data_IF_637805093651
#
_entry.id   IF_637805093651
#
_cell.length_a   1.000
_cell.length_b   1.000
_cell.length_c   1.000
_cell.angle_alpha   90.00
_cell.angle_beta   90.00
_cell.angle_gamma   90.00
#
_symmetry.space_group_name_H-M   'P 1'
#
loop_
_entity.id
_entity.type
_entity.pdbx_description
1 polymer ?
#
# COMPACT_ATOMS: atom_id res chain seq x y z
N UNK A 1 -26.67 -7.67 -15.90
CA UNK A 1 -26.43 -6.86 -14.89
C UNK A 1 -25.85 -5.79 -15.57
N UNK A 2 -25.87 -4.35 -15.67
CA UNK A 2 -24.52 -3.51 -16.15
C UNK A 2 -24.99 -2.12 -14.56
N UNK A 3 -23.95 -1.43 -14.62
CA UNK A 3 -24.01 0.08 -13.51
C UNK A 3 -23.32 0.84 -14.12
N UNK A 4 -24.60 1.98 -13.88
CA UNK A 4 -23.81 3.23 -14.10
C UNK A 4 -22.12 3.60 -13.71
N UNK A 5 -21.86 4.64 -13.68
CA UNK A 5 -19.95 5.18 -13.49
C UNK A 5 -20.44 5.22 -11.67
N UNK A 6 -21.68 5.85 -11.71
CA UNK A 6 -21.82 6.41 -9.73
C UNK A 6 -22.46 4.75 -9.19
N UNK A 7 -22.54 3.76 -9.60
CA UNK A 7 -23.32 2.46 -8.89
C UNK A 7 -22.24 1.99 -8.29
N UNK A 8 -21.19 1.78 -10.15
CA UNK A 8 -19.72 0.99 -9.93
C UNK A 8 -19.28 1.53 -8.64
N UNK A 9 -18.97 2.94 -8.62
CA UNK A 9 -18.44 3.31 -7.54
C UNK A 9 -18.38 3.11 -6.09
N UNK A 10 -19.96 3.55 -6.24
CA UNK A 10 -20.62 3.53 -4.67
C UNK A 10 -20.50 1.66 -4.16
N UNK A 11 -20.31 0.97 -4.77
CA UNK A 11 -19.91 -0.94 -4.78
C UNK A 11 -18.65 -0.99 -4.48
N UNK A 12 -17.25 -0.64 -5.06
CA UNK A 12 -16.20 -0.09 -4.76
C UNK A 12 -15.60 0.43 -4.21
N UNK A 13 -16.50 1.46 -2.92
CA UNK A 13 -15.57 2.50 -2.16
C UNK A 13 -15.18 3.04 -2.84
N UNK A 14 -15.04 3.78 -4.00
CA UNK A 14 -14.42 4.69 -5.04
C UNK A 14 -15.05 5.48 -5.34
N UNK A 15 -14.19 7.11 -5.81
CA UNK A 15 -14.58 7.77 -6.15
C UNK A 15 -15.32 7.69 -7.62
N UNK A 16 -16.31 8.28 -7.95
CA UNK A 16 -16.63 8.44 -9.74
C UNK A 16 -15.05 8.62 -10.70
N UNK A 17 -14.47 9.56 -10.82
CA UNK A 17 -13.20 10.82 -10.65
C UNK A 17 -12.57 9.10 -11.07
N UNK A 18 -12.14 8.45 -9.79
CA UNK A 18 -11.15 7.24 -9.85
C UNK A 18 -11.44 5.64 -11.36
N UNK A 19 -12.56 6.09 -11.20
CA UNK A 19 -12.93 4.90 -12.59
C UNK A 19 -13.03 5.25 -13.82
N UNK A 20 -13.44 6.89 -14.16
CA UNK A 20 -13.03 7.55 -15.13
C UNK A 20 -11.35 7.49 -15.48
N UNK A 21 -10.78 8.16 -14.13
CA UNK A 21 -8.99 7.73 -14.79
C UNK A 21 -8.95 6.42 -15.34
N UNK A 22 -9.36 5.33 -14.66
CA UNK A 22 -8.98 3.77 -15.24
C UNK A 22 -9.08 3.57 -16.45
N UNK A 23 -10.41 4.10 -16.83
CA UNK A 23 -11.23 3.86 -18.31
C UNK A 23 -9.83 4.63 -19.24
N UNK A 24 -9.98 6.07 -19.26
CA UNK A 24 -9.09 7.38 -19.51
C UNK A 24 -7.23 6.78 -19.76
N UNK A 25 -7.07 6.00 -18.55
CA UNK A 25 -5.22 4.92 -18.85
C UNK A 25 -5.79 3.85 -19.17
N UNK A 26 -6.69 3.56 -19.77
CA UNK A 26 -7.00 1.95 -20.55
C UNK A 26 -6.82 1.11 -20.01
N UNK A 27 -6.49 1.15 -18.66
CA UNK A 27 -7.09 -0.33 -17.44
C UNK A 27 -8.05 -1.06 -18.13
N UNK A 28 -9.07 -0.73 -18.12
CA UNK A 28 -10.13 -1.35 -18.56
C UNK A 28 -10.25 -2.25 -20.15
N UNK A 29 -10.76 -2.81 -20.55
CA UNK A 29 -11.49 -3.11 -21.86
C UNK A 29 -12.67 -2.00 -22.37
N UNK A 30 -13.03 -1.84 -23.36
CA UNK A 30 -13.92 -1.14 -24.02
C UNK A 30 -14.98 -0.86 -23.44
N UNK A 31 -15.10 0.41 -22.09
CA UNK A 31 -16.57 0.09 -21.37
C UNK A 31 -17.74 0.54 -22.34
N UNK A 32 -18.47 -0.43 -22.34
CA UNK A 32 -19.81 -0.40 -23.22
C UNK A 32 -20.37 1.33 -22.84
N UNK A 33 -21.32 2.08 -24.05
CA UNK A 33 -21.99 3.32 -23.71
C UNK A 33 -23.22 3.58 -24.03
N UNK A 34 -24.20 3.82 -23.10
CA UNK A 34 -25.49 4.47 -23.98
C UNK A 34 -25.49 4.80 -25.20
N UNK A 35 -26.50 5.03 -25.67
CA UNK A 35 -26.78 6.28 -26.54
C UNK A 35 -26.62 7.22 -26.53
N UNK A 36 -26.62 8.14 -25.19
CA UNK A 36 -26.27 8.89 -24.62
C UNK A 36 -25.03 9.21 -23.58
N UNK A 37 -24.49 8.48 -24.44
CA UNK A 37 -22.58 8.29 -23.54
C UNK A 37 -22.46 8.21 -22.59
N UNK A 38 -23.30 7.56 -21.61
CA UNK A 38 -23.18 6.80 -20.47
C UNK A 38 -22.63 5.47 -19.97
N UNK A 39 -21.29 5.46 -19.83
CA UNK A 39 -20.35 4.55 -19.76
C UNK A 39 -21.12 3.33 -18.63
N UNK A 40 -21.06 2.27 -19.09
CA UNK A 40 -21.90 0.84 -18.70
C UNK A 40 -20.78 0.00 -18.04
N UNK A 41 -20.72 -0.43 -17.14
CA UNK A 41 -19.76 -1.50 -16.79
C UNK A 41 -20.78 -2.72 -16.22
N UNK A 42 -20.47 -4.13 -17.00
CA UNK A 42 -20.94 -5.46 -16.48
C UNK A 42 -20.38 -5.82 -15.53
N UNK A 43 -20.79 -7.06 -15.26
CA UNK A 43 -20.24 -7.72 -14.00
C UNK A 43 -19.07 -8.12 -14.26
N UNK A 44 -18.65 -8.20 -15.14
CA UNK A 44 -16.96 -8.98 -15.55
C UNK A 44 -16.09 -7.40 -15.37
N UNK A 45 -16.67 -6.34 -15.53
CA UNK A 45 -16.30 -5.31 -15.75
C UNK A 45 -15.68 -4.87 -13.91
N UNK A 46 -16.65 -5.09 -13.48
CA UNK A 46 -16.69 -5.09 -12.03
C UNK A 46 -15.59 -5.89 -11.38
N UNK A 47 -15.49 -7.06 -11.79
CA UNK A 47 -14.43 -7.77 -11.56
C UNK A 47 -13.22 -7.56 -11.46
N UNK A 48 -13.16 -6.90 -13.25
CA UNK A 48 -11.70 -6.36 -13.35
C UNK A 48 -11.63 -5.16 -12.54
N UNK A 49 -12.02 -3.87 -12.43
CA UNK A 49 -12.29 -2.91 -11.37
C UNK A 49 -11.48 -3.27 -10.00
N UNK A 50 -12.65 -4.53 -9.40
CA UNK A 50 -11.83 -5.10 -8.26
C UNK A 50 -10.25 -4.86 -7.81
N UNK A 51 -10.24 -6.16 -8.77
CA UNK A 51 -8.70 -6.66 -8.81
C UNK A 51 -7.62 -4.98 -9.43
N UNK A 52 -7.74 -4.44 -9.94
CA UNK A 52 -7.52 -3.48 -10.47
C UNK A 52 -7.59 -2.38 -9.23
N UNK A 53 -8.14 -2.03 -8.46
CA UNK A 53 -8.45 -1.57 -6.91
C UNK A 53 -7.18 -2.36 -5.84
N UNK A 54 -7.38 -3.89 -5.67
CA UNK A 54 -6.42 -4.59 -5.07
C UNK A 54 -5.31 -4.19 -5.50
N UNK A 55 -4.62 -4.08 -6.71
CA UNK A 55 -3.38 -3.87 -6.87
C UNK A 55 -2.68 -2.30 -6.79
N UNK A 56 -3.93 -1.64 -7.42
CA UNK A 56 -3.88 -0.52 -6.28
C UNK A 56 -3.22 -0.18 -5.24
N UNK A 57 -4.27 -0.65 -3.90
CA UNK A 57 -4.15 -0.81 -2.82
C UNK A 57 -2.62 -1.72 -2.39
N UNK A 58 -2.19 -2.61 -3.41
CA UNK A 58 -0.42 -3.08 -2.51
C UNK A 58 0.47 -2.35 -2.98
N UNK A 59 0.02 -1.07 -3.73
CA UNK A 59 1.29 0.31 -3.86
C UNK A 59 1.45 -0.28 -5.59
N UNK A 60 0.88 -0.37 -5.99
CA UNK A 60 1.38 -0.78 -7.80
C UNK A 60 1.26 0.19 -8.84
N UNK A 61 2.21 0.72 -9.35
CA UNK A 61 1.87 1.36 -10.46
C UNK A 61 1.19 1.48 -11.27
N UNK A 62 0.70 2.62 -11.85
CA UNK A 62 -0.53 2.15 -12.62
C UNK A 62 -0.12 1.58 -14.37
N UNK A 63 1.11 1.80 -14.66
CA UNK A 63 1.75 1.19 -15.67
C UNK A 63 1.54 -0.30 -15.55
N UNK A 64 2.36 -0.64 -14.76
CA UNK A 64 2.37 -1.82 -14.00
C UNK A 64 1.02 -2.72 -14.06
N UNK A 65 0.09 -2.18 -14.03
CA UNK A 65 -1.32 -2.56 -13.61
C UNK A 65 -2.09 -2.81 -14.76
N UNK A 66 -1.60 -1.53 -15.98
CA UNK A 66 -1.87 -1.98 -17.00
C UNK A 66 -1.16 -3.01 -17.85
N UNK A 67 -0.16 -3.46 -17.56
CA UNK A 67 0.89 -4.11 -17.80
C UNK A 67 0.39 -5.79 -17.63
N UNK A 68 -0.23 -5.74 -16.38
CA UNK A 68 -0.87 -6.94 -15.73
C UNK A 68 -2.24 -7.87 -15.98
N UNK A 69 -3.36 -6.45 -16.31
CA UNK A 69 -4.02 -6.20 -17.11
C UNK A 69 -4.25 -7.17 -18.51
N UNK A 70 -2.97 -6.45 -19.44
CA UNK A 70 -2.83 -6.63 -20.74
C UNK A 70 -2.65 -8.50 -20.78
N UNK A 71 -1.37 -8.93 -19.67
CA UNK A 71 -0.84 -9.83 -19.89
C UNK A 71 -2.33 -11.11 -19.72
N UNK A 72 -2.90 -10.60 -18.59
CA UNK A 72 -4.65 -11.36 -18.09
C UNK A 72 -5.86 -11.71 -19.65
N UNK A 73 -5.00 -10.71 -20.17
CA UNK A 73 -6.03 -10.78 -22.04
C UNK A 73 -5.32 -11.60 -22.72
N UNK A 74 -4.26 -11.60 -22.44
CA UNK A 74 -3.14 -12.78 -23.33
C UNK A 74 -3.26 -14.31 -23.08
N UNK A 75 -4.02 -14.33 -21.89
CA UNK A 75 -4.24 -16.11 -21.06
C UNK A 75 -2.88 -16.61 -20.76
N UNK A 76 -3.31 -17.45 -20.51
CA UNK A 76 -1.89 -18.80 -19.43
C UNK A 76 -0.45 -18.64 -20.38
N UNK A 77 -0.78 -18.02 -21.27
CA UNK A 77 1.43 -18.23 -21.91
C UNK A 77 1.51 -17.17 -20.97
N UNK A 78 0.85 -16.04 -20.08
CA UNK A 78 1.83 -14.81 -19.86
C UNK A 78 1.60 -15.39 -18.37
N UNK A 79 1.43 -15.82 -17.65
CA UNK A 79 1.13 -17.12 -16.12
C UNK A 79 2.31 -16.86 -16.03
N UNK A 80 3.55 -16.93 -15.96
CA UNK A 80 4.83 -16.17 -15.25
C UNK A 80 5.25 -14.82 -15.45
N UNK A 81 4.86 -14.24 -16.06
CA UNK A 81 4.80 -12.72 -16.25
C UNK A 81 4.42 -12.27 -15.40
N UNK A 82 3.06 -12.45 -15.01
CA UNK A 82 2.40 -12.19 -13.88
C UNK A 82 2.64 -12.61 -13.01
N UNK A 83 2.74 -13.65 -12.57
CA UNK A 83 3.87 -14.47 -11.03
C UNK A 83 4.55 -13.83 -10.79
N UNK A 84 5.71 -12.94 -12.11
CA UNK A 84 7.10 -12.42 -11.54
C UNK A 84 6.76 -10.82 -10.75
N UNK A 85 5.56 -9.59 -11.80
CA UNK A 85 5.18 -8.85 -11.20
C UNK A 85 4.56 -8.89 -9.72
N UNK A 86 3.84 -9.59 -9.46
CA UNK A 86 3.23 -9.92 -7.74
C UNK A 86 4.11 -9.79 -7.11
N UNK A 87 5.26 -11.02 -7.25
CA UNK A 87 6.56 -10.95 -6.42
C UNK A 87 7.41 -10.05 -6.33
N UNK A 88 7.94 -8.96 -7.55
CA UNK A 88 8.35 -7.89 -7.30
C UNK A 88 7.61 -6.92 -6.32
N UNK A 89 6.22 -6.93 -6.64
CA UNK A 89 5.97 -5.86 -5.91
C UNK A 89 5.42 -6.29 -4.18
N UNK A 90 5.32 -7.68 -3.69
CA UNK A 90 5.45 -8.42 -2.41
C UNK A 90 7.12 -7.91 -2.14
N UNK A 91 7.79 -8.03 -2.82
CA UNK A 91 9.30 -8.01 -2.16
C UNK A 91 9.41 -6.00 -1.32
N UNK A 92 8.48 -5.60 -2.40
CA UNK A 92 8.61 -3.70 -1.99
C UNK A 92 7.59 -3.59 -0.92
N UNK A 93 6.48 -4.42 -0.61
CA UNK A 93 5.35 -4.30 0.63
C UNK A 93 6.58 -4.38 1.43
N UNK A 94 7.19 -5.92 1.42
CA UNK A 94 8.16 -6.74 2.62
C UNK A 94 9.14 -5.03 2.96
N UNK A 95 9.48 -4.65 1.90
CA UNK A 95 10.59 -3.69 2.72
C UNK A 95 9.66 -2.25 3.06
N UNK A 96 8.55 -1.81 2.72
CA UNK A 96 8.63 -0.70 3.38
C UNK A 96 7.96 -1.33 4.94
N UNK A 97 7.48 -2.76 4.99
CA UNK A 97 7.17 -3.29 6.43
C UNK A 97 8.55 -2.73 7.42
N UNK A 98 9.36 -3.37 6.70
CA UNK A 98 10.87 -3.14 7.59
C UNK A 98 11.28 -2.03 7.72
N UNK A 99 11.19 -1.29 6.92
CA UNK A 99 11.10 0.43 7.15
C UNK A 99 10.19 1.11 8.52
N UNK A 100 9.39 0.61 8.32
CA UNK A 100 8.57 0.76 9.02
C UNK A 100 8.29 0.23 10.54
N UNK A 101 8.61 -0.91 10.93
CA UNK A 101 9.46 -1.69 12.07
C UNK A 101 10.41 -0.48 12.41
N UNK A 102 11.62 -0.63 11.10
CA UNK A 102 12.79 0.27 12.65
C UNK A 102 12.10 1.39 12.41
N UNK A 103 11.42 2.09 12.08
CA UNK A 103 10.81 3.29 12.52
C UNK A 103 9.92 3.51 14.14
N UNK A 104 9.47 1.79 13.89
CA UNK A 104 8.65 1.76 15.52
C UNK A 104 9.75 1.92 16.67
N UNK A 105 10.78 1.15 16.15
CA UNK A 105 12.17 0.60 17.04
C UNK A 105 12.50 2.23 18.05
N UNK A 106 12.77 3.17 16.81
CA UNK A 106 13.22 4.43 17.43
C UNK A 106 11.86 5.14 18.19
N UNK A 107 10.68 4.98 17.76
CA UNK A 107 9.73 5.67 18.28
C UNK A 107 9.29 4.88 20.00
N UNK A 108 9.55 3.26 20.01
CA UNK A 108 9.45 2.71 21.41
C UNK A 108 10.13 3.20 22.04
N UNK A 109 11.64 3.14 21.91
CA UNK A 109 12.62 3.62 22.45
C UNK A 109 12.88 5.60 22.87
N UNK A 110 11.59 5.90 22.45
CA UNK A 110 11.52 7.83 22.52
C UNK A 110 10.55 7.60 23.38
N UNK A 111 9.13 6.83 23.20
CA UNK A 111 8.30 6.43 24.18
C UNK A 111 8.61 6.33 25.59
N UNK A 112 9.22 5.66 25.93
CA UNK A 112 10.03 4.61 27.13
C UNK A 112 11.39 5.68 28.02
N UNK A 113 11.60 6.89 27.07
CA UNK A 113 12.80 8.02 27.52
C UNK A 113 11.60 8.67 28.25
N UNK A 114 10.51 9.30 27.39
CA UNK A 114 9.85 10.12 27.92
C UNK A 114 8.83 9.55 28.68
N UNK A 115 8.20 8.43 29.01
CA UNK A 115 7.34 8.11 30.17
C UNK A 115 8.27 7.72 31.57
N UNK A 116 9.59 7.77 31.26
CA UNK A 116 10.82 6.96 32.50
C UNK A 116 11.27 8.74 33.08
N UNK A 117 11.07 9.90 32.21
CA UNK A 117 11.51 11.27 32.39
C UNK A 117 10.65 11.93 32.95
N UNK A 118 9.10 11.64 32.35
CA UNK A 118 7.95 12.19 33.57
C UNK A 118 7.68 11.66 34.66
N UNK A 119 8.31 10.52 34.61
CA UNK A 119 8.19 9.65 36.26
C UNK A 119 9.01 10.21 37.04
N UNK A 120 10.16 10.74 36.38
CA UNK A 120 11.57 11.66 37.34
C UNK A 120 11.10 13.17 37.55
N UNK A 121 10.73 13.65 36.82
CA UNK A 121 10.33 15.10 36.91
C UNK A 121 11.51 15.60 36.11
N UNK A 122 12.64 14.80 35.19
CA UNK A 122 13.25 15.43 34.55
C UNK A 122 14.09 14.38 33.43
N UNK A 123 14.38 15.03 31.59
CA UNK A 123 14.97 13.94 31.52
C UNK A 123 16.65 14.02 32.01
N UNK A 124 17.34 14.55 32.82
CA UNK A 124 18.66 14.57 33.36
C UNK A 124 19.04 12.97 33.86
N UNK A 125 17.71 12.28 33.91
CA UNK A 125 18.43 10.65 34.67
C UNK A 125 18.25 9.99 33.17
N UNK A 126 18.89 10.33 32.13
CA UNK A 126 19.33 9.77 30.99
C UNK A 126 20.66 10.17 30.78
N UNK A 127 21.29 10.86 31.35
CA UNK A 127 22.57 11.36 30.96
C UNK A 127 23.76 10.66 30.99
N UNK A 128 23.62 9.66 31.88
CA UNK A 128 24.68 8.46 32.20
C UNK A 128 24.48 7.39 32.25
N UNK A 129 23.30 7.01 31.09
CA UNK A 129 22.60 5.63 30.80
C UNK A 129 23.50 5.08 30.10
N UNK A 130 24.12 4.01 30.91
CA UNK A 130 24.34 2.95 29.76
C UNK A 130 24.07 2.17 28.85
N UNK A 131 23.97 1.36 27.57
CA UNK A 131 23.71 0.19 27.41
C UNK A 131 22.76 -1.01 28.18
N UNK A 132 23.20 -1.29 29.39
CA UNK A 132 22.94 -1.93 30.25
C UNK A 132 21.42 -1.50 30.86
N UNK A 133 21.62 -0.11 31.06
CA UNK A 133 20.00 0.70 31.93
C UNK A 133 18.85 0.45 31.30
N UNK A 134 19.44 0.12 29.56
CA UNK A 134 18.34 0.14 28.94
C UNK A 134 17.45 -0.98 28.30
N UNK A 135 16.53 -1.00 28.77
CA UNK A 135 15.41 -2.25 28.21
C UNK A 135 16.02 -3.06 26.88
N UNK A 136 16.78 -3.90 26.99
CA UNK A 136 17.10 -5.09 25.58
C UNK A 136 15.73 -4.63 24.72
N UNK A 137 14.68 -4.76 24.59
CA UNK A 137 13.57 -4.34 23.67
C UNK A 137 13.70 -3.04 22.84
N UNK A 138 14.31 -1.74 23.29
CA UNK A 138 14.37 -0.62 22.92
C UNK A 138 16.35 0.03 22.64
N UNK A 139 17.09 -0.63 23.11
CA UNK A 139 18.53 -0.93 22.74
C UNK A 139 18.50 -0.66 21.40
N UNK A 140 17.60 -1.19 20.00
CA UNK A 140 17.54 -1.29 18.94
C UNK A 140 17.38 0.42 18.15
N UNK A 141 16.44 0.48 19.11
CA UNK A 141 16.13 2.01 18.76
C UNK A 141 16.88 3.21 19.04
N UNK A 142 17.47 2.90 20.28
CA UNK A 142 18.53 3.95 20.51
C UNK A 142 19.64 3.98 19.58
N UNK A 143 20.32 2.76 19.09
CA UNK A 143 21.24 2.81 18.34
C UNK A 143 20.87 3.62 17.19
N UNK A 144 19.70 3.48 16.62
CA UNK A 144 19.25 4.29 15.46
C UNK A 144 19.22 5.67 15.45
N UNK A 145 18.58 6.55 16.56
CA UNK A 145 18.68 7.76 17.13
C UNK A 145 20.31 8.32 17.51
N UNK A 146 21.20 7.49 17.92
CA UNK A 146 22.51 7.89 17.99
C UNK A 146 23.50 7.65 16.41
N UNK A 147 22.76 7.42 15.48
CA UNK A 147 23.46 7.39 14.20
C UNK A 147 24.78 6.40 14.22
N UNK A 148 24.63 4.89 15.45
CA UNK A 148 25.44 4.14 15.20
C UNK A 148 25.10 2.83 15.11
N UNK A 149 24.44 2.78 13.61
CA UNK A 149 24.07 1.80 12.98
C UNK A 149 25.06 1.03 12.36
#
# INVERSE_FOLDING_TARGET
>A
MSYTVGEAARRLNVAPSTLRYYDKEGLLPAVSRTEGGIRMFTAADMETLSMIGCLKKAGMSIKDIKQFMDWCHRGDSTISLRKELIKKQRRAVEEQIRQLNETLDVLDYKQWYYETAEKAGTCKIHDNLSEEDIPEKFRCGRKKVKGTA
#
